data_IF_658560795310
#
_entry.id   IF_658560795310
#
_cell.length_a   1.000
_cell.length_b   1.000
_cell.length_c   1.000
_cell.angle_alpha   90.00
_cell.angle_beta   90.00
_cell.angle_gamma   90.00
#
_symmetry.space_group_name_H-M   'P 1'
#
loop_
_entity.id
_entity.type
_entity.pdbx_description
1 polymer ?
#
# COMPACT_ATOMS: atom_id res chain seq x y z
N UNK A 1 -0.75 45.44 -17.14
CA UNK A 1 0.40 44.96 -16.21
C UNK A 1 0.31 43.81 -15.81
N UNK A 2 1.18 43.34 -16.30
CA UNK A 2 1.16 41.55 -16.27
C UNK A 2 2.32 40.99 -15.28
N UNK A 3 2.08 40.61 -13.62
CA UNK A 3 2.95 40.63 -13.46
C UNK A 3 3.53 39.27 -13.07
N UNK A 4 4.50 39.66 -13.46
CA UNK A 4 5.43 37.88 -14.02
C UNK A 4 5.94 37.28 -11.84
N UNK A 5 4.57 36.63 -11.66
CA UNK A 5 5.49 35.53 -10.47
C UNK A 5 6.86 34.92 -10.57
N UNK A 6 7.21 35.20 -9.66
CA UNK A 6 9.31 34.57 -9.66
C UNK A 6 8.71 33.13 -9.12
N UNK A 7 9.09 32.18 -9.88
CA UNK A 7 8.81 31.03 -8.33
C UNK A 7 9.82 30.77 -7.11
N UNK A 8 8.99 30.82 -6.30
CA UNK A 8 10.08 30.53 -4.90
C UNK A 8 11.41 29.52 -5.02
N UNK A 9 12.01 29.37 -4.46
CA UNK A 9 13.53 28.98 -3.83
C UNK A 9 13.41 27.27 -3.93
N UNK A 10 12.54 27.05 -3.56
CA UNK A 10 12.48 25.52 -3.55
C UNK A 10 11.82 24.36 -4.11
N UNK A 11 11.81 25.02 -5.34
CA UNK A 11 10.95 24.39 -6.81
C UNK A 11 12.39 24.02 -7.66
N UNK A 12 13.74 25.03 -7.70
CA UNK A 12 14.39 24.74 -8.35
C UNK A 12 15.45 23.21 -7.72
N UNK A 13 14.80 22.71 -6.24
CA UNK A 13 16.03 21.81 -5.55
C UNK A 13 15.80 20.44 -5.62
N UNK A 14 14.50 20.70 -5.93
CA UNK A 14 13.08 19.39 -6.67
C UNK A 14 13.82 18.83 -8.35
N UNK A 15 13.58 20.20 -9.01
CA UNK A 15 14.26 19.58 -10.30
C UNK A 15 15.64 19.51 -10.74
N UNK A 16 16.50 19.50 -9.87
CA UNK A 16 17.81 19.54 -9.65
C UNK A 16 18.07 18.01 -9.32
N UNK A 17 16.88 17.72 -8.05
CA UNK A 17 17.20 15.93 -7.56
C UNK A 17 16.84 15.15 -8.69
N UNK A 18 15.89 15.95 -9.55
CA UNK A 18 15.31 14.76 -10.64
C UNK A 18 16.11 14.31 -11.76
N UNK A 19 17.23 15.30 -12.13
CA UNK A 19 17.85 15.77 -13.00
C UNK A 19 19.34 14.28 -12.17
N UNK A 20 19.64 14.50 -11.00
CA UNK A 20 20.70 13.96 -10.59
C UNK A 20 20.02 12.55 -10.11
N UNK A 21 18.43 11.99 -10.35
CA UNK A 21 18.36 10.44 -9.97
C UNK A 21 18.58 9.23 -11.84
N UNK A 22 18.70 10.24 -12.89
CA UNK A 22 18.92 9.46 -13.91
C UNK A 22 20.34 9.15 -14.59
N UNK A 23 21.39 9.99 -13.60
CA UNK A 23 22.80 9.57 -13.30
C UNK A 23 22.93 8.76 -12.49
N UNK A 24 22.33 8.26 -11.51
CA UNK A 24 22.92 7.34 -10.89
C UNK A 24 23.53 6.15 -11.17
N UNK A 25 24.35 5.72 -11.19
CA UNK A 25 25.12 4.31 -11.11
C UNK A 25 24.43 3.29 -11.19
N UNK A 26 23.51 2.56 -10.68
CA UNK A 26 23.35 1.19 -10.26
C UNK A 26 23.75 -0.03 -10.78
N UNK A 27 24.84 -0.81 -9.62
CA UNK A 27 25.78 -1.78 -10.68
C UNK A 27 24.63 -2.76 -10.98
N UNK A 28 23.33 -2.69 -10.46
CA UNK A 28 22.66 -4.17 -10.74
C UNK A 28 22.41 -3.24 -12.69
N UNK A 29 22.12 -1.98 -12.79
CA UNK A 29 21.78 -1.71 -14.31
C UNK A 29 23.16 -2.09 -15.25
N UNK A 30 24.24 -1.97 -14.94
CA UNK A 30 25.34 -2.37 -15.40
C UNK A 30 25.53 -3.61 -15.96
N UNK A 31 25.32 -4.25 -14.75
CA UNK A 31 25.35 -6.11 -14.88
C UNK A 31 24.16 -6.68 -16.13
N UNK A 32 22.70 -5.97 -15.84
CA UNK A 32 21.70 -6.31 -16.80
C UNK A 32 22.00 -6.22 -18.09
N UNK A 33 22.73 -4.81 -18.13
CA UNK A 33 23.04 -4.34 -19.68
C UNK A 33 24.40 -4.89 -20.11
N UNK A 34 25.43 -5.49 -19.27
CA UNK A 34 26.33 -6.25 -19.58
C UNK A 34 26.15 -7.69 -20.24
N UNK A 35 25.40 -8.13 -19.51
CA UNK A 35 24.71 -9.38 -19.79
C UNK A 35 24.13 -9.81 -20.80
N UNK A 36 23.18 -8.65 -21.23
CA UNK A 36 22.43 -8.44 -22.44
C UNK A 36 23.01 -8.71 -24.14
N UNK A 37 24.18 -7.71 -23.56
CA UNK A 37 25.05 -7.30 -24.72
C UNK A 37 25.88 -8.63 -24.87
N UNK A 38 26.57 -9.33 -24.39
CA UNK A 38 27.43 -10.65 -23.96
C UNK A 38 26.25 -11.67 -24.69
N UNK A 39 24.92 -11.75 -24.40
CA UNK A 39 24.26 -12.68 -25.23
C UNK A 39 24.02 -12.31 -26.18
N UNK A 40 23.87 -11.12 -26.68
CA UNK A 40 23.59 -11.20 -27.84
C UNK A 40 24.15 -11.24 -29.03
N UNK A 41 26.04 -10.88 -28.22
CA UNK A 41 27.53 -11.66 -29.18
C UNK A 41 27.28 -12.40 -29.74
N UNK A 42 26.96 -13.68 -28.59
CA UNK A 42 27.00 -14.90 -28.62
C UNK A 42 25.69 -15.41 -29.53
N UNK A 43 24.88 -15.30 -29.50
CA UNK A 43 23.55 -15.11 -30.15
C UNK A 43 23.94 -15.30 -31.49
N UNK A 44 24.54 -13.70 -31.55
CA UNK A 44 25.07 -14.03 -33.92
C UNK A 44 26.15 -14.30 -34.08
N UNK A 45 27.31 -14.78 -32.99
CA UNK A 45 28.12 -15.80 -33.39
C UNK A 45 27.63 -17.29 -33.74
N UNK A 46 26.75 -17.39 -32.96
CA UNK A 46 25.90 -19.14 -33.28
C UNK A 46 25.31 -18.85 -34.57
N UNK A 47 24.59 -18.63 -34.77
CA UNK A 47 23.69 -17.88 -35.83
C UNK A 47 24.52 -17.85 -36.78
N UNK A 48 25.88 -17.26 -37.16
CA UNK A 48 26.93 -17.15 -38.41
C UNK A 48 27.62 -18.61 -38.38
N UNK A 49 27.75 -19.44 -37.18
CA UNK A 49 28.62 -20.56 -37.57
C UNK A 49 27.61 -21.45 -37.64
N UNK A 50 26.03 -21.53 -37.44
CA UNK A 50 25.44 -22.47 -38.59
C UNK A 50 25.38 -22.11 -39.66
N UNK A 51 25.48 -21.29 -40.39
CA UNK A 51 25.55 -20.77 -42.02
C UNK A 51 26.49 -19.24 -42.15
N UNK A 52 27.62 -20.22 -42.57
CA UNK A 52 28.52 -19.09 -42.73
C UNK A 52 28.52 -18.05 -44.28
N UNK A 53 27.46 -18.77 -44.85
CA UNK A 53 27.07 -18.18 -46.14
C UNK A 53 25.98 -16.99 -46.20
N UNK A 54 24.97 -17.08 -45.12
CA UNK A 54 24.32 -16.38 -45.01
C UNK A 54 24.45 -14.76 -44.80
N UNK A 55 23.77 -13.94 -45.54
CA UNK A 55 23.73 -12.55 -45.15
C UNK A 55 23.68 -12.10 -43.85
N UNK A 56 24.53 -11.04 -43.28
CA UNK A 56 24.85 -10.51 -41.86
C UNK A 56 23.78 -9.58 -41.52
N UNK A 57 22.57 -9.44 -42.45
CA UNK A 57 21.52 -8.42 -41.92
C UNK A 57 20.83 -8.38 -40.90
N UNK A 58 20.86 -9.59 -40.53
CA UNK A 58 20.01 -10.37 -39.32
C UNK A 58 20.86 -9.64 -38.04
N UNK A 59 22.03 -9.63 -38.18
CA UNK A 59 22.92 -8.70 -36.88
C UNK A 59 22.38 -7.59 -36.50
N UNK A 60 21.95 -6.69 -37.06
CA UNK A 60 21.73 -5.57 -37.14
C UNK A 60 20.59 -5.30 -36.36
N UNK A 61 19.40 -6.75 -36.79
CA UNK A 61 18.37 -6.05 -35.69
C UNK A 61 18.37 -7.01 -34.97
N UNK A 62 19.49 -7.73 -34.19
CA UNK A 62 19.51 -8.71 -33.36
C UNK A 62 20.21 -7.29 -32.32
N UNK A 63 20.78 -6.82 -32.64
CA UNK A 63 21.73 -5.40 -31.65
C UNK A 63 20.42 -4.21 -31.40
N UNK A 64 19.86 -4.37 -32.53
CA UNK A 64 18.46 -2.85 -32.02
C UNK A 64 17.48 -3.98 -30.84
N UNK A 65 16.89 -5.29 -31.15
CA UNK A 65 16.60 -5.35 -29.94
C UNK A 65 17.33 -5.40 -28.92
N UNK A 66 18.35 -5.55 -28.63
CA UNK A 66 19.55 -5.18 -27.94
C UNK A 66 19.20 -3.76 -27.10
N UNK A 67 19.40 -2.94 -28.05
CA UNK A 67 19.25 -1.92 -27.12
C UNK A 67 18.09 -1.69 -26.63
N UNK A 68 17.08 -2.06 -27.63
CA UNK A 68 15.17 -1.79 -26.90
C UNK A 68 15.22 -2.70 -25.48
N UNK A 69 15.35 -3.63 -25.28
CA UNK A 69 15.74 -4.80 -24.22
C UNK A 69 16.10 -4.02 -23.08
N UNK A 70 17.71 -3.18 -23.19
CA UNK A 70 18.62 -2.48 -22.44
C UNK A 70 17.38 -1.17 -22.06
N UNK A 71 17.14 -0.40 -22.76
CA UNK A 71 16.22 0.69 -22.86
C UNK A 71 15.11 0.70 -21.52
N UNK A 72 14.42 -0.79 -21.23
CA UNK A 72 12.90 -1.63 -20.80
C UNK A 72 13.58 -1.93 -19.62
N UNK A 73 14.55 -2.41 -19.52
CA UNK A 73 15.39 -3.29 -18.07
C UNK A 73 16.14 -2.06 -17.29
N UNK A 74 16.44 -1.16 -17.77
CA UNK A 74 17.89 -0.22 -16.99
C UNK A 74 17.00 1.36 -17.00
N UNK A 75 17.46 1.53 -15.76
CA UNK A 75 16.65 3.03 -15.25
C UNK A 75 17.53 4.08 -15.43
N UNK A 76 16.74 4.68 -16.81
CA UNK A 76 17.74 6.11 -17.62
C UNK A 76 18.05 5.37 -18.83
N UNK A 77 18.82 6.47 -19.82
CA UNK A 77 19.07 6.21 -20.86
C UNK A 77 20.50 6.18 -21.68
N UNK A 78 21.19 6.03 -20.46
CA UNK A 78 22.71 6.17 -20.34
C UNK A 78 23.08 4.89 -21.02
N UNK A 79 22.76 3.95 -20.31
CA UNK A 79 23.12 2.29 -20.55
C UNK A 79 22.73 1.94 -22.03
N UNK A 80 21.59 2.20 -22.49
CA UNK A 80 21.61 2.18 -23.75
C UNK A 80 21.91 2.88 -24.95
N UNK A 81 22.06 3.99 -24.79
CA UNK A 81 22.80 4.51 -25.37
C UNK A 81 24.53 4.27 -25.59
N UNK A 82 24.88 3.87 -24.31
CA UNK A 82 26.43 2.99 -24.49
C UNK A 82 26.31 1.46 -25.20
N UNK A 83 25.21 1.33 -24.94
CA UNK A 83 25.06 -0.09 -25.72
C UNK A 83 25.04 0.06 -27.28
N UNK A 84 24.32 1.44 -27.59
CA UNK A 84 23.98 1.34 -29.26
C UNK A 84 25.45 1.60 -29.60
N UNK A 85 26.43 2.66 -28.82
CA UNK A 85 27.77 2.89 -29.37
C UNK A 85 28.73 1.24 -29.30
N UNK A 86 28.17 0.77 -28.87
CA UNK A 86 29.38 -0.37 -28.58
C UNK A 86 29.07 -1.32 -29.54
N UNK A 87 27.19 -1.34 -29.90
CA UNK A 87 26.52 -2.60 -30.35
C UNK A 87 27.27 -2.19 -31.89
N UNK A 88 27.12 -1.10 -32.45
CA UNK A 88 27.79 -0.36 -33.24
C UNK A 88 28.92 -0.78 -34.20
N UNK A 89 29.55 -0.41 -33.10
CA UNK A 89 31.48 -0.97 -33.11
C UNK A 89 31.65 -2.44 -33.13
N UNK A 90 30.93 -3.21 -32.48
CA UNK A 90 31.19 -4.42 -32.40
C UNK A 90 30.56 -4.94 -33.75
N UNK A 91 29.34 -4.47 -33.88
CA UNK A 91 28.67 -5.10 -35.61
C UNK A 91 30.04 -4.31 -36.71
N UNK A 92 30.49 -3.70 -36.57
CA UNK A 92 31.80 -2.83 -37.62
C UNK A 92 32.35 -4.03 -37.35
N UNK A 93 33.21 -4.21 -36.56
CA UNK A 93 34.44 -5.00 -36.15
C UNK A 93 34.47 -6.39 -36.22
N UNK A 94 33.27 -7.31 -36.06
CA UNK A 94 33.39 -8.90 -36.18
C UNK A 94 32.59 -9.06 -36.95
N UNK A 95 31.64 -8.32 -37.73
CA UNK A 95 30.67 -8.82 -38.26
C UNK A 95 30.69 -8.44 -39.82
N UNK A 96 31.57 -7.38 -39.71
CA UNK A 96 31.24 -6.51 -41.13
C UNK A 96 32.86 -6.80 -42.23
N UNK A 97 32.66 -7.21 -43.32
CA UNK A 97 33.98 -7.41 -44.14
C UNK A 97 34.66 -5.96 -44.48
N UNK A 98 35.92 -5.74 -44.39
CA UNK A 98 37.08 -6.70 -43.98
C UNK A 98 36.64 -6.75 -42.32
N UNK A 99 36.61 -7.83 -42.33
CA UNK A 99 36.94 -8.43 -40.87
C UNK A 99 37.70 -8.02 -39.72
N UNK A 100 37.69 -7.95 -38.61
CA UNK A 100 38.74 -7.20 -37.46
C UNK A 100 39.52 -6.01 -37.65
N UNK A 101 38.69 -5.21 -38.91
CA UNK A 101 38.93 -3.64 -39.23
C UNK A 101 37.69 -2.38 -38.74
N UNK A 102 38.41 -1.60 -38.15
CA UNK A 102 37.29 -0.55 -38.49
C UNK A 102 37.12 0.42 -39.88
N UNK A 103 36.24 0.25 -40.62
CA UNK A 103 36.00 0.36 -41.57
C UNK A 103 34.85 1.74 -41.64
N UNK A 104 34.95 2.47 -41.79
CA UNK A 104 33.89 3.61 -41.79
C UNK A 104 33.55 4.20 -43.32
N UNK A 105 34.47 3.76 -44.23
CA UNK A 105 33.78 3.73 -45.66
C UNK A 105 32.80 3.12 -46.27
N UNK A 106 32.18 1.97 -45.74
CA UNK A 106 31.12 1.34 -46.63
C UNK A 106 29.81 2.07 -46.93
N UNK A 107 29.54 1.95 -47.77
CA UNK A 107 27.54 2.78 -48.10
C UNK A 107 27.21 1.86 -47.24
N UNK A 108 26.41 2.53 -45.97
CA UNK A 108 25.52 1.63 -45.38
C UNK A 108 25.61 2.13 -43.61
N UNK A 109 26.99 1.95 -43.48
CA UNK A 109 27.78 2.07 -42.49
C UNK A 109 27.51 3.39 -40.97
N UNK A 110 27.40 4.48 -42.01
CA UNK A 110 26.87 5.85 -41.48
C UNK A 110 25.52 5.77 -40.99
N UNK A 111 24.54 4.84 -41.77
CA UNK A 111 23.20 4.99 -41.70
C UNK A 111 22.71 3.94 -41.09
N UNK A 112 22.72 2.97 -40.26
CA UNK A 112 22.86 1.88 -39.45
C UNK A 112 23.33 2.81 -38.24
N UNK A 113 24.60 3.60 -38.18
CA UNK A 113 24.75 4.43 -36.63
C UNK A 113 23.97 5.34 -35.84
N UNK A 114 23.37 6.14 -37.34
CA UNK A 114 22.50 7.16 -37.13
C UNK A 114 21.25 6.60 -36.67
N UNK A 115 20.04 5.62 -37.36
CA UNK A 115 19.35 4.93 -37.47
C UNK A 115 19.55 3.89 -35.54
N UNK A 116 20.39 3.32 -35.09
CA UNK A 116 20.60 3.23 -34.26
C UNK A 116 20.85 4.14 -32.99
N UNK A 117 21.47 5.31 -33.43
CA UNK A 117 21.13 5.99 -32.44
C UNK A 117 20.59 6.71 -31.86
N UNK A 118 19.49 7.23 -33.24
CA UNK A 118 18.34 7.59 -33.31
C UNK A 118 17.22 6.89 -32.12
N UNK A 119 16.92 5.78 -32.64
CA UNK A 119 16.17 4.42 -32.04
C UNK A 119 16.43 4.67 -30.24
N UNK A 120 18.16 4.38 -30.04
CA UNK A 120 18.33 4.47 -28.36
C UNK A 120 17.56 5.80 -27.97
N UNK A 121 17.92 7.12 -28.77
CA UNK A 121 17.85 8.23 -27.75
C UNK A 121 16.04 8.39 -27.78
N UNK A 122 15.31 7.74 -29.15
CA UNK A 122 14.15 7.99 -28.82
C UNK A 122 13.28 6.90 -27.99
N UNK A 123 13.83 5.62 -27.85
CA UNK A 123 13.07 4.82 -26.76
C UNK A 123 13.46 4.96 -25.31
N UNK A 124 14.76 5.34 -25.12
CA UNK A 124 15.49 5.73 -24.05
C UNK A 124 14.27 7.02 -23.35
N UNK A 125 14.13 7.80 -24.14
CA UNK A 125 13.31 8.92 -23.76
C UNK A 125 11.82 8.63 -23.63
N UNK A 126 10.98 7.78 -24.48
CA UNK A 126 9.65 7.61 -23.96
C UNK A 126 9.82 6.46 -23.07
N UNK A 127 10.85 5.51 -22.93
CA UNK A 127 10.85 5.08 -21.61
C UNK A 127 10.85 5.81 -19.99
N UNK A 128 12.01 7.01 -20.24
CA UNK A 128 11.72 7.56 -19.01
C UNK A 128 10.79 8.14 -18.93
N UNK A 129 10.26 8.68 -19.80
CA UNK A 129 8.67 9.48 -19.63
C UNK A 129 7.81 8.88 -19.53
N UNK A 130 7.53 7.58 -19.63
CA UNK A 130 6.32 6.56 -19.08
C UNK A 130 6.66 6.37 -17.81
N UNK A 131 7.84 5.71 -17.51
CA UNK A 131 8.06 6.25 -15.92
C UNK A 131 8.06 7.04 -15.00
N UNK A 132 8.69 8.55 -15.29
CA UNK A 132 7.66 9.27 -14.63
C UNK A 132 6.44 9.53 -14.88
N UNK A 133 5.94 9.49 -15.46
CA UNK A 133 4.05 9.58 -15.67
C UNK A 133 3.64 8.73 -14.60
N UNK A 134 4.28 7.13 -14.89
CA UNK A 134 3.84 6.46 -13.38
C UNK A 134 3.67 6.80 -12.14
N UNK A 135 5.06 7.17 -11.99
CA UNK A 135 5.28 7.77 -10.58
C UNK A 135 4.24 9.21 -9.96
N UNK A 136 4.31 9.57 -10.94
CA UNK A 136 3.33 11.21 -10.48
C UNK A 136 1.69 11.02 -10.74
N UNK A 137 1.81 9.59 -11.59
CA UNK A 137 0.24 8.81 -11.11
C UNK A 137 -0.07 8.61 -9.67
N UNK A 138 0.98 7.66 -9.29
CA UNK A 138 1.12 7.42 -7.72
C UNK A 138 1.40 8.53 -7.04
N UNK A 139 2.08 9.54 -7.31
CA UNK A 139 1.99 10.42 -6.17
C UNK A 139 0.70 11.47 -6.21
N UNK A 140 0.32 11.59 -7.36
CA UNK A 140 -1.35 12.17 -7.22
C UNK A 140 -2.23 10.89 -6.66
N UNK A 141 -2.12 9.86 -6.90
CA UNK A 141 -3.78 8.65 -6.14
C UNK A 141 -3.20 8.74 -4.74
N UNK A 142 -2.03 9.06 -4.57
CA UNK A 142 -1.61 9.44 -2.86
C UNK A 142 -1.65 10.24 -2.45
N UNK A 143 -2.10 11.65 -2.71
CA UNK A 143 -2.18 12.47 -2.05
C UNK A 143 -4.14 12.99 -2.42
N UNK A 144 -4.30 12.28 -3.46
CA UNK A 144 -6.30 12.22 -3.63
C UNK A 144 -6.56 11.16 -2.29
N UNK A 145 -6.13 10.16 -1.80
CA UNK A 145 -6.52 9.67 -1.04
C UNK A 145 -6.27 10.26 0.41
N UNK A 146 -5.30 10.87 0.80
CA UNK A 146 -4.92 11.83 1.51
C UNK A 146 -5.96 12.68 1.73
N UNK A 147 -5.93 13.35 0.73
CA UNK A 147 -6.73 14.46 0.85
C UNK A 147 -8.20 13.78 1.06
N UNK A 148 -9.17 13.30 0.28
CA UNK A 148 -10.17 12.46 0.85
C UNK A 148 -10.48 12.45 2.52
N UNK A 149 -9.25 11.28 2.81
CA UNK A 149 -9.10 10.96 4.40
C UNK A 149 -9.34 12.30 5.31
N UNK A 150 -8.82 13.20 5.02
CA UNK A 150 -8.88 14.47 6.01
C UNK A 150 -10.13 15.17 5.49
N UNK A 151 -10.88 14.92 4.15
CA UNK A 151 -12.04 15.74 4.59
C UNK A 151 -13.11 14.82 5.17
N UNK A 152 -12.68 13.88 5.44
CA UNK A 152 -13.85 12.44 5.49
C UNK A 152 -13.49 12.73 7.28
N UNK A 153 -12.44 13.10 7.65
CA UNK A 153 -12.25 13.11 9.10
C UNK A 153 -12.43 14.26 9.59
N UNK A 154 -12.28 15.61 8.92
CA UNK A 154 -13.13 16.91 9.35
C UNK A 154 -14.52 16.88 9.35
N UNK A 155 -15.17 15.83 8.43
CA UNK A 155 -16.52 15.91 8.92
C UNK A 155 -16.89 15.50 9.94
N UNK A 156 -16.17 13.93 10.20
CA UNK A 156 -16.27 13.29 10.95
C UNK A 156 -16.03 13.32 12.88
N UNK A 157 -15.26 14.65 12.64
CA UNK A 157 -15.05 15.15 13.77
C UNK A 157 -15.47 16.13 14.08
N UNK A 158 -16.18 17.09 13.53
CA UNK A 158 -17.51 17.94 13.58
C UNK A 158 -18.33 17.66 13.68
N UNK A 159 -19.48 16.36 13.80
CA UNK A 159 -20.69 16.05 14.37
C UNK A 159 -20.25 15.95 15.51
N UNK A 160 -19.77 14.88 15.99
CA UNK A 160 -19.91 14.73 17.84
C UNK A 160 -19.35 16.12 18.59
N UNK A 161 -18.27 16.71 17.82
CA UNK A 161 -18.08 18.00 18.47
C UNK A 161 -19.30 19.29 19.09
N UNK A 162 -19.96 19.63 17.79
CA UNK A 162 -20.92 20.27 17.69
C UNK A 162 -22.48 19.72 18.49
N UNK A 163 -22.52 18.09 19.01
CA UNK A 163 -23.13 17.12 19.60
C UNK A 163 -22.98 17.68 21.06
N UNK A 164 -21.30 17.86 21.43
CA UNK A 164 -21.07 17.87 23.18
C UNK A 164 -21.19 19.61 23.24
N UNK A 165 -20.80 20.59 22.11
CA UNK A 165 -20.78 22.08 22.57
C UNK A 165 -22.71 22.45 22.84
N UNK A 166 -23.37 21.48 21.94
CA UNK A 166 -24.57 21.74 22.33
C UNK A 166 -25.28 21.17 23.46
N UNK A 167 -24.81 19.99 23.73
CA UNK A 167 -25.35 19.62 24.93
C UNK A 167 -24.78 20.19 26.28
N UNK A 168 -23.62 20.67 26.18
CA UNK A 168 -23.01 21.79 27.16
C UNK A 168 -23.30 23.22 27.39
N UNK A 169 -24.30 23.73 26.39
CA UNK A 169 -24.43 24.80 25.91
C UNK A 169 -25.85 24.73 26.88
N UNK A 170 -26.91 23.46 26.08
CA UNK A 170 -28.45 23.54 27.34
C UNK A 170 -28.00 23.22 28.46
N UNK A 171 -26.59 22.75 28.96
CA UNK A 171 -26.97 22.24 30.24
C UNK A 171 -25.96 23.59 31.22
N UNK A 172 -25.80 24.60 30.34
CA UNK A 172 -25.06 26.08 31.18
C UNK A 172 -26.22 26.46 30.82
N UNK A 173 -27.09 27.36 29.67
CA UNK A 173 -28.23 28.35 29.83
C UNK A 173 -29.62 28.11 30.18
N UNK A 174 -29.75 26.31 30.78
CA UNK A 174 -30.90 25.66 30.97
C UNK A 174 -30.65 25.32 32.46
N UNK A 175 -29.72 25.52 33.43
CA UNK A 175 -29.63 24.76 34.50
C UNK A 175 -30.67 24.49 35.30
N UNK A 176 -31.36 25.53 35.53
CA UNK A 176 -32.44 25.32 36.78
C UNK A 176 -33.65 24.86 36.04
N UNK A 177 -33.96 24.78 34.49
CA UNK A 177 -34.90 24.44 34.02
C UNK A 177 -35.19 22.60 33.48
N UNK A 178 -34.28 22.05 33.78
CA UNK A 178 -34.16 20.45 33.10
C UNK A 178 -34.20 20.10 34.19
N UNK A 179 -34.83 18.89 33.66
CA UNK A 179 -34.99 17.72 35.11
C UNK A 179 -33.98 16.76 34.91
N UNK A 180 -33.49 15.85 36.38
CA UNK A 180 -32.63 15.20 36.24
C UNK A 180 -32.21 14.35 35.65
N UNK A 181 -33.41 13.33 34.89
CA UNK A 181 -33.59 12.96 33.94
C UNK A 181 -33.00 13.58 32.44
N UNK A 182 -33.21 15.03 31.63
CA UNK A 182 -32.67 15.55 30.97
C UNK A 182 -31.02 16.21 31.18
N UNK A 183 -30.97 16.38 31.99
CA UNK A 183 -29.49 16.45 32.77
C UNK A 183 -28.25 15.36 32.34
N UNK A 184 -29.24 14.06 33.04
CA UNK A 184 -28.53 12.83 32.92
C UNK A 184 -27.99 12.56 31.44
N UNK A 185 -29.05 12.64 30.58
CA UNK A 185 -29.21 12.67 28.97
C UNK A 185 -27.76 13.26 28.32
N UNK A 186 -27.85 14.48 28.77
CA UNK A 186 -27.06 15.40 27.99
C UNK A 186 -25.66 15.33 28.52
N UNK A 187 -25.45 14.68 29.16
CA UNK A 187 -24.10 14.41 29.64
C UNK A 187 -23.84 13.17 29.57
N UNK A 188 -24.46 12.52 29.47
CA UNK A 188 -24.79 11.23 28.76
C UNK A 188 -23.57 11.21 26.89
N UNK A 189 -24.62 11.91 26.21
CA UNK A 189 -24.43 12.42 25.01
C UNK A 189 -22.92 12.92 24.78
N UNK A 190 -22.56 13.89 25.70
CA UNK A 190 -21.54 14.68 25.48
C UNK A 190 -20.26 13.73 25.71
N UNK A 191 -20.42 12.58 26.47
CA UNK A 191 -19.49 11.76 27.12
C UNK A 191 -19.69 10.63 25.98
N UNK A 192 -20.67 10.42 25.31
CA UNK A 192 -20.44 9.72 23.79
C UNK A 192 -19.68 10.24 22.70
N UNK A 193 -20.20 11.81 22.57
CA UNK A 193 -19.21 12.38 21.64
C UNK A 193 -18.14 12.37 21.63
N UNK A 194 -17.98 12.92 23.17
CA UNK A 194 -16.64 12.47 23.30
C UNK A 194 -15.23 11.07 23.09
N UNK A 195 -15.82 10.24 23.57
CA UNK A 195 -15.36 8.78 23.28
C UNK A 195 -15.25 8.43 22.35
N UNK A 196 -16.27 8.89 21.19
CA UNK A 196 -16.05 8.76 19.56
C UNK A 196 -15.51 10.34 18.99
N UNK A 197 -15.02 10.66 19.76
CA UNK A 197 -13.50 11.63 18.90
C UNK A 197 -12.05 10.53 19.37
N UNK A 198 -11.91 10.37 20.53
CA UNK A 198 -10.97 10.16 21.02
C UNK A 198 -10.60 8.74 20.10
N UNK A 199 -11.94 7.69 19.80
CA UNK A 199 -11.52 6.80 18.59
C UNK A 199 -10.86 7.27 17.18
N UNK A 200 -11.83 8.32 16.85
CA UNK A 200 -11.14 8.99 15.56
C UNK A 200 -9.69 9.35 15.35
N UNK A 201 -9.12 9.88 16.75
CA UNK A 201 -7.62 10.53 16.74
C UNK A 201 -7.32 8.78 16.94
N UNK A 202 -7.20 7.46 17.52
CA UNK A 202 -6.53 6.67 17.72
C UNK A 202 -6.34 6.00 16.21
N UNK A 203 -7.25 5.63 15.56
CA UNK A 203 -7.59 5.52 14.23
C UNK A 203 -6.99 5.80 13.09
N UNK A 204 -6.66 7.73 13.49
CA UNK A 204 -6.53 8.48 12.67
C UNK A 204 -4.22 8.34 13.13
N UNK A 205 -3.99 8.50 14.02
CA UNK A 205 -2.49 8.05 14.41
C UNK A 205 -2.29 6.89 14.04
N UNK A 206 -3.13 5.46 13.99
CA UNK A 206 -2.73 4.53 13.20
C UNK A 206 -2.51 4.81 11.78
N UNK A 207 -3.46 5.14 11.16
CA UNK A 207 -2.73 5.43 9.87
C UNK A 207 -1.78 6.03 9.47
N UNK A 208 -1.47 7.05 10.02
CA UNK A 208 -0.26 8.11 10.16
C UNK A 208 0.74 7.41 10.15
N UNK A 209 1.02 6.56 11.00
CA UNK A 209 1.99 5.45 11.71
C UNK A 209 2.63 4.44 10.31
N UNK A 210 1.57 4.10 9.63
CA UNK A 210 1.79 3.36 8.33
C UNK A 210 2.35 4.33 7.57
N UNK A 211 1.82 5.67 7.19
CA UNK A 211 2.42 6.05 6.14
C UNK A 211 3.67 6.90 6.10
N UNK A 212 4.30 7.35 7.84
CA UNK A 212 5.40 7.94 7.75
C UNK A 212 6.56 7.50 7.57
N UNK A 213 6.92 6.55 7.60
CA UNK A 213 8.12 5.71 6.86
C UNK A 213 7.95 5.76 4.97
N UNK A 214 7.12 6.26 3.72
CA UNK A 214 7.54 5.91 2.28
C UNK A 214 7.26 4.90 2.13
N UNK A 215 7.37 4.13 3.19
CA UNK A 215 6.99 2.67 2.32
C UNK A 215 5.82 1.94 3.10
N UNK A 216 4.75 1.17 2.66
CA UNK A 216 3.82 0.65 3.08
C UNK A 216 4.14 -0.46 4.28
N UNK A 217 5.40 -0.14 4.93
CA UNK A 217 5.94 -1.63 5.60
C UNK A 217 6.19 -0.70 6.96
N UNK A 218 5.74 -1.57 8.10
CA UNK A 218 5.39 -1.36 9.46
C UNK A 218 6.56 -2.06 10.28
N UNK A 219 7.25 -1.78 11.40
CA UNK A 219 8.44 -2.67 11.91
C UNK A 219 7.69 -3.83 12.41
N UNK A 220 7.75 -4.56 12.26
CA UNK A 220 7.11 -5.88 12.43
C UNK A 220 8.33 -5.90 13.62
N UNK A 221 7.95 -6.67 15.08
CA UNK A 221 8.81 -7.57 15.85
C UNK A 221 7.78 -8.80 16.36
N UNK A 222 8.66 -9.81 16.26
CA UNK A 222 8.19 -11.37 16.70
C UNK A 222 7.38 -10.91 18.65
N UNK A 223 5.77 -11.20 17.91
CA UNK A 223 5.20 -10.95 19.54
C UNK A 223 4.38 -12.04 19.45
N UNK A 224 3.96 -11.89 20.80
CA UNK A 224 2.97 -13.13 21.66
C UNK A 224 2.29 -12.73 20.99
N UNK A 225 1.10 -13.78 20.02
CA UNK A 225 -0.28 -12.99 19.69
C UNK A 225 -1.06 -13.72 20.49
N UNK A 226 -0.84 -14.34 22.21
CA UNK A 226 -2.01 -14.61 23.05
C UNK A 226 -1.53 -13.19 24.16
N UNK A 227 -0.67 -12.64 24.45
CA UNK A 227 -0.50 -11.23 24.81
C UNK A 227 -1.15 -10.38 24.20
N UNK A 228 -1.38 -9.92 22.59
CA UNK A 228 -1.75 -8.89 21.76
C UNK A 228 -3.47 -9.27 21.96
N UNK A 229 -3.70 -10.29 22.31
CA UNK A 229 -5.58 -10.90 22.17
C UNK A 229 -6.01 -10.47 23.86
N UNK A 230 -5.37 -10.77 24.73
CA UNK A 230 -5.24 -10.41 26.03
C UNK A 230 -5.35 -8.92 26.31
N UNK A 231 -4.13 -8.60 26.15
CA UNK A 231 -4.15 -6.69 25.98
C UNK A 231 -5.05 -5.88 25.17
N UNK A 232 -5.92 -6.25 24.16
CA UNK A 232 -6.85 -5.66 23.47
C UNK A 232 -8.16 -5.94 24.25
N UNK A 233 -8.37 -7.33 24.70
CA UNK A 233 -9.32 -7.51 25.62
C UNK A 233 -9.97 -6.83 26.86
N UNK A 234 -8.40 -6.46 27.61
CA UNK A 234 -8.27 -6.15 28.76
C UNK A 234 -8.77 -4.59 28.28
N UNK A 235 -8.26 -3.83 27.58
CA UNK A 235 -8.39 -2.63 27.10
C UNK A 235 -9.82 -2.31 26.60
N UNK A 236 -10.25 -3.32 26.37
CA UNK A 236 -11.82 -3.14 25.57
C UNK A 236 -12.76 -3.31 27.14
N UNK A 237 -12.81 -4.18 27.76
CA UNK A 237 -13.19 -4.21 29.02
C UNK A 237 -12.99 -2.85 30.09
N UNK A 238 -11.64 -2.20 30.03
CA UNK A 238 -11.50 -0.94 30.72
C UNK A 238 -12.08 -0.08 30.56
N UNK A 239 -12.10 0.14 29.16
CA UNK A 239 -13.01 1.49 28.10
C UNK A 239 -14.65 1.05 28.36
N UNK A 240 -15.63 0.51 29.43
CA UNK A 240 -16.86 -0.45 29.40
C UNK A 240 -17.27 -0.84 28.46
N UNK A 241 -16.25 -2.00 27.80
CA UNK A 241 -17.39 -2.68 26.65
C UNK A 241 -18.40 -3.60 27.60
N UNK A 242 -19.70 -3.50 26.72
CA UNK A 242 -21.04 -4.33 27.35
C UNK A 242 -20.89 -5.60 27.79
N UNK A 243 -20.06 -6.27 26.24
CA UNK A 243 -20.23 -7.57 26.19
C UNK A 243 -19.18 -8.50 27.18
N UNK A 244 -19.41 -9.69 27.23
CA UNK A 244 -18.40 -10.42 27.73
C UNK A 244 -18.17 -11.09 26.42
N UNK A 245 -16.29 -10.90 26.67
CA UNK A 245 -15.37 -11.66 26.02
C UNK A 245 -14.84 -12.93 26.00
N UNK A 246 -15.22 -13.90 25.30
CA UNK A 246 -14.30 -15.00 25.12
C UNK A 246 -13.22 -15.82 24.75
N UNK A 247 -12.15 -16.15 25.53
CA UNK A 247 -10.47 -16.16 24.62
C UNK A 247 -10.67 -17.29 24.57
N UNK A 248 -10.28 -18.21 23.46
CA UNK A 248 -9.83 -19.30 23.07
C UNK A 248 -8.34 -19.42 22.53
N UNK A 249 -7.60 -19.81 23.20
CA UNK A 249 -6.26 -19.94 22.76
C UNK A 249 -5.62 -21.12 22.37
N UNK A 250 -4.76 -21.60 21.39
CA UNK A 250 -4.03 -22.52 21.54
C UNK A 250 -3.01 -22.98 22.90
N UNK A 251 -2.67 -24.35 22.51
CA UNK A 251 -1.76 -24.71 23.78
C UNK A 251 -0.66 -24.58 23.71
N UNK A 252 -0.50 -24.00 22.42
CA UNK A 252 1.60 -23.31 21.90
C UNK A 252 1.42 -22.15 21.76
N UNK A 253 2.73 -21.68 22.29
CA UNK A 253 2.42 -20.03 21.76
C UNK A 253 3.01 -19.55 20.76
N UNK A 254 2.17 -18.82 19.56
CA UNK A 254 2.67 -18.66 18.74
C UNK A 254 3.01 -17.11 18.52
N UNK A 255 4.32 -17.01 17.95
CA UNK A 255 5.29 -16.15 17.80
C UNK A 255 4.93 -15.72 16.16
N UNK A 256 4.43 -14.18 16.37
CA UNK A 256 4.14 -13.97 15.07
C UNK A 256 4.72 -12.71 14.68
N UNK A 257 5.39 -12.00 13.92
CA UNK A 257 5.84 -10.80 13.01
C UNK A 257 4.57 -9.92 13.21
N UNK A 258 4.50 -9.24 14.06
CA UNK A 258 3.80 -7.64 14.01
C UNK A 258 4.63 -6.48 14.85
N UNK A 259 3.37 -5.51 14.77
CA UNK A 259 3.41 -4.04 15.20
C UNK A 259 2.67 -4.23 16.66
N UNK A 260 2.54 -4.78 17.53
CA UNK A 260 1.98 -5.09 18.77
C UNK A 260 0.77 -4.18 19.10
N UNK A 261 0.96 -2.69 19.05
CA UNK A 261 0.12 -1.50 19.25
C UNK A 261 -0.69 -1.42 17.82
N UNK A 262 -0.69 -1.60 16.40
CA UNK A 262 -1.46 -1.57 15.61
C UNK A 262 -2.03 -2.63 15.39
N UNK A 263 -1.92 -3.90 15.63
CA UNK A 263 -2.59 -5.21 15.66
C UNK A 263 -3.85 -5.07 16.99
N UNK A 264 -3.29 -4.68 18.26
CA UNK A 264 -3.81 -4.47 19.36
C UNK A 264 -4.92 -3.13 18.78
N UNK A 265 -5.01 -2.34 18.13
CA UNK A 265 -5.94 -1.69 17.83
C UNK A 265 -7.28 -1.65 16.83
N UNK A 266 -6.55 -2.88 16.11
CA UNK A 266 -7.35 -3.77 15.29
C UNK A 266 -8.26 -4.53 15.78
N UNK A 267 -7.52 -5.16 16.90
CA UNK A 267 -8.92 -6.12 17.67
C UNK A 267 -9.87 -5.49 18.37
N UNK A 268 -9.44 -4.18 18.97
CA UNK A 268 -10.04 -3.11 19.63
C UNK A 268 -11.75 -2.57 19.00
N UNK A 269 -10.74 -2.36 17.76
CA UNK A 269 -11.78 -1.75 17.01
C UNK A 269 -12.97 -2.43 16.00
N UNK A 270 -12.56 -4.23 16.25
CA UNK A 270 -13.78 -5.47 15.43
C UNK A 270 -14.08 -5.82 17.29
N UNK A 271 -14.06 -5.52 18.88
CA UNK A 271 -14.60 -5.92 19.66
C UNK A 271 -16.10 -4.58 19.67
N UNK A 272 -15.42 -3.53 19.75
CA UNK A 272 -15.98 -2.25 19.68
C UNK A 272 -16.95 -2.42 18.28
N UNK A 273 -17.02 -2.48 17.27
CA UNK A 273 -18.13 -3.01 16.70
C UNK A 273 -18.91 -4.30 16.90
N UNK A 274 -18.30 -5.23 17.61
CA UNK A 274 -19.59 -6.38 17.81
C UNK A 274 -20.55 -5.47 18.93
N UNK A 275 -19.87 -4.73 19.92
CA UNK A 275 -20.76 -3.73 20.76
C UNK A 275 -21.47 -3.00 19.92
N UNK A 276 -21.60 -2.53 18.90
CA UNK A 276 -22.29 -1.23 18.82
C UNK A 276 -23.37 -1.73 17.47
N UNK A 277 -22.87 -2.73 16.79
CA UNK A 277 -23.44 -3.08 15.43
C UNK A 277 -24.24 -4.46 15.31
N UNK A 278 -23.64 -5.55 16.62
CA UNK A 278 -24.25 -6.42 16.53
C UNK A 278 -25.42 -6.49 17.36
N UNK A 279 -26.59 -6.31 16.87
CA UNK A 279 -28.21 -6.00 18.12
C UNK A 279 -28.75 -7.63 18.25
N UNK A 280 -29.13 -7.69 19.56
CA UNK A 280 -29.63 -8.95 20.54
C UNK A 280 -27.94 -9.59 21.15
N UNK A 281 -26.43 -9.28 20.74
CA UNK A 281 -25.56 -10.08 20.73
C UNK A 281 -25.01 -10.00 22.36
N UNK A 282 -24.91 -11.08 22.75
CA UNK A 282 -24.68 -11.36 24.28
C UNK A 282 -23.40 -11.67 24.79
N UNK A 283 -22.45 -12.17 23.98
CA UNK A 283 -20.79 -12.13 23.93
C UNK A 283 -20.44 -12.42 22.49
N UNK A 284 -18.98 -12.15 22.52
CA UNK A 284 -18.02 -12.05 21.71
C UNK A 284 -17.18 -12.87 21.73
N UNK A 285 -16.75 -13.82 20.95
CA UNK A 285 -15.54 -15.33 21.08
C UNK A 285 -14.95 -14.41 20.67
N UNK A 286 -13.43 -14.48 20.74
CA UNK A 286 -11.75 -14.57 19.92
C UNK A 286 -11.69 -16.03 20.22
N UNK A 287 -11.21 -15.93 19.20
CA UNK A 287 -10.15 -17.92 18.60
C UNK A 287 -8.94 -17.35 18.04
N UNK A 288 -7.65 -17.83 18.74
CA UNK A 288 -6.14 -18.14 18.00
C UNK A 288 -6.21 -19.44 17.38
N UNK A 289 -5.84 -19.79 16.39
CA UNK A 289 -5.43 -20.84 15.95
C UNK A 289 -4.14 -20.34 15.28
N UNK A 290 -3.53 -21.74 14.83
CA UNK A 290 -2.28 -21.93 13.91
C UNK A 290 -2.88 -22.42 12.78
N UNK A 291 -2.76 -22.33 11.41
CA UNK A 291 -3.14 -22.98 10.14
C UNK A 291 -1.77 -22.71 9.19
N UNK A 292 -1.19 -23.91 9.37
CA UNK A 292 0.18 -24.15 8.78
C UNK A 292 1.28 -23.05 8.86
N UNK A 293 1.51 -22.16 7.71
CA UNK A 293 2.22 -21.26 8.35
C UNK A 293 1.80 -19.82 8.91
N UNK A 294 0.35 -19.55 9.25
CA UNK A 294 -0.37 -18.86 9.10
C UNK A 294 -0.99 -18.32 11.23
N UNK A 295 -0.80 -17.54 11.23
CA UNK A 295 -1.56 -17.50 12.61
C UNK A 295 -3.39 -16.90 12.11
N UNK A 296 -4.46 -17.01 12.89
CA UNK A 296 -5.65 -17.01 12.78
C UNK A 296 -6.25 -16.90 13.83
N UNK A 297 -6.76 -15.01 14.01
CA UNK A 297 -7.31 -14.32 14.91
C UNK A 297 -8.92 -14.34 14.20
N UNK A 298 -9.40 -14.93 15.02
CA UNK A 298 -11.40 -15.00 14.67
C UNK A 298 -11.90 -13.92 15.83
N UNK A 299 -12.68 -12.94 15.74
CA UNK A 299 -13.49 -12.41 16.49
C UNK A 299 -14.93 -12.44 15.67
N UNK A 300 -15.65 -12.95 17.04
CA UNK A 300 -17.11 -13.54 15.98
C UNK A 300 -18.06 -12.77 17.33
N UNK A 301 -19.44 -12.46 16.79
CA UNK A 301 -20.35 -12.13 17.85
C UNK A 301 -21.82 -12.92 17.79
N UNK A 302 -22.34 -12.98 18.27
CA UNK A 302 -23.63 -13.88 18.50
C UNK A 302 -24.85 -12.90 17.87
N UNK A 303 -24.85 -11.83 17.69
CA UNK A 303 -25.90 -10.61 16.87
C UNK A 303 -26.59 -11.30 15.75
N UNK A 304 -27.21 -10.23 15.22
CA UNK A 304 -28.27 -10.29 13.89
C UNK A 304 -27.14 -10.66 12.64
N UNK A 305 -25.66 -10.45 12.73
CA UNK A 305 -25.08 -10.25 11.80
C UNK A 305 -24.83 -9.26 10.85
N UNK A 306 -24.20 -9.54 9.55
CA UNK A 306 -23.91 -8.35 8.66
C UNK A 306 -25.11 -8.02 6.88
N UNK A 307 -25.66 -7.12 6.98
CA UNK A 307 -26.42 -7.38 5.35
C UNK A 307 -25.85 -7.93 4.01
N UNK A 308 -26.53 -8.70 3.57
CA UNK A 308 -25.83 -8.99 2.76
C UNK A 308 -25.05 -8.06 1.29
N UNK A 309 -26.23 -6.91 1.24
CA UNK A 309 -25.67 -5.70 0.29
C UNK A 309 -24.51 -5.56 0.83
N UNK A 310 -23.97 -5.41 2.61
CA UNK A 310 -22.95 -4.17 2.74
C UNK A 310 -21.60 -5.30 3.07
N UNK A 311 -21.50 -6.89 2.67
CA UNK A 311 -20.09 -7.66 2.89
C UNK A 311 -19.53 -7.42 1.96
N UNK A 312 -19.83 -7.29 0.41
CA UNK A 312 -19.07 -6.91 -0.51
C UNK A 312 -17.60 -5.89 -0.68
N UNK A 313 -18.57 -4.79 0.44
CA UNK A 313 -17.94 -3.27 0.56
C UNK A 313 -17.55 -3.04 2.32
N UNK A 314 -17.73 -3.81 2.76
CA UNK A 314 -17.75 -4.25 4.49
C UNK A 314 -16.29 -3.01 4.83
N UNK A 315 -15.26 -3.12 4.08
CA UNK A 315 -13.90 -2.49 4.43
C UNK A 315 -13.80 -1.74 3.64
N UNK A 316 -14.68 -0.65 2.77
CA UNK A 316 -14.00 -0.02 1.90
C UNK A 316 -15.07 1.44 2.40
N UNK A 317 -14.10 2.53 2.65
CA UNK A 317 -14.16 3.74 3.36
C UNK A 317 -15.15 4.40 2.50
N UNK A 318 -15.53 4.63 0.83
CA UNK A 318 -16.54 5.28 0.17
C UNK A 318 -17.27 4.46 -0.24
N UNK A 319 -17.93 3.57 0.35
CA UNK A 319 -19.36 2.79 0.00
C UNK A 319 -20.69 3.55 1.36
N UNK A 320 -19.93 3.89 2.17
CA UNK A 320 -20.69 4.10 3.59
C UNK A 320 -21.36 5.37 2.87
N UNK A 321 -21.04 6.71 2.16
CA UNK A 321 -21.43 7.82 2.12
C UNK A 321 -22.29 8.02 1.53
N UNK A 322 -23.61 7.16 0.92
CA UNK A 322 -24.41 7.37 0.28
C UNK A 322 -25.68 7.16 1.04
N UNK A 323 -25.98 6.60 2.00
CA UNK A 323 -27.31 6.64 3.14
C UNK A 323 -27.09 7.58 4.34
N UNK A 324 -28.05 9.25 3.34
CA UNK A 324 -28.94 9.70 4.39
C UNK A 324 -30.02 9.56 5.42
N UNK A 325 -29.32 8.96 6.56
CA UNK A 325 -30.87 8.76 7.13
C UNK A 325 -30.70 8.14 8.88
N UNK A 326 -29.76 7.04 8.76
CA UNK A 326 -29.96 6.09 10.35
C UNK A 326 -28.62 7.00 10.96
N UNK A 327 -29.42 7.12 12.65
CA UNK A 327 -28.87 7.83 13.39
C UNK A 327 -27.90 6.60 14.13
N UNK A 328 -27.73 5.80 13.82
CA UNK A 328 -25.91 4.96 14.11
C UNK A 328 -25.15 5.07 12.94
N UNK A 329 -24.93 6.50 13.35
CA UNK A 329 -23.48 6.72 12.40
C UNK A 329 -22.14 5.53 13.27
N UNK A 330 -22.05 4.28 11.87
CA UNK A 330 -20.48 4.09 12.51
C UNK A 330 -19.86 4.41 10.97
N UNK A 331 -18.91 5.18 11.43
CA UNK A 331 -18.27 5.17 10.36
C UNK A 331 -17.10 4.25 9.98
N UNK A 332 -17.24 3.78 8.31
CA UNK A 332 -16.09 3.03 7.67
C UNK A 332 -15.02 3.22 7.97
N UNK A 333 -14.29 4.23 8.55
CA UNK A 333 -12.85 4.26 8.71
C UNK A 333 -12.38 2.91 9.75
N UNK A 334 -12.82 2.30 10.92
CA UNK A 334 -12.57 1.63 11.61
C UNK A 334 -12.15 0.23 10.97
N UNK A 335 -13.24 0.09 10.43
CA UNK A 335 -13.17 -1.47 9.30
C UNK A 335 -11.88 -1.41 8.20
N UNK A 336 -12.00 0.13 7.26
CA UNK A 336 -10.75 0.22 6.50
C UNK A 336 -9.62 0.53 7.13
N UNK A 337 -9.35 1.16 8.34
CA UNK A 337 -8.05 1.26 9.20
C UNK A 337 -8.08 -0.57 9.38
N UNK A 338 -8.35 -1.11 9.48
CA UNK A 338 -8.11 -2.65 10.50
C UNK A 338 -7.61 -3.31 8.94
N UNK A 339 -8.45 -3.22 7.61
CA UNK A 339 -7.64 -3.51 6.59
C UNK A 339 -6.30 -2.84 5.97
N UNK A 340 -5.59 -1.91 6.65
CA UNK A 340 -4.98 -1.32 5.74
C UNK A 340 -3.84 -1.72 7.09
N UNK A 341 -4.01 -1.97 8.12
CA UNK A 341 -3.22 -2.39 9.49
C UNK A 341 -2.81 -3.92 8.98
N UNK A 342 -3.69 -4.84 8.87
CA UNK A 342 -3.60 -6.07 8.29
C UNK A 342 -3.00 -6.52 7.16
N UNK A 343 -3.12 -5.75 6.17
CA UNK A 343 -2.10 -5.72 4.55
C UNK A 343 -0.95 -5.18 5.65
N UNK A 344 -0.44 -4.14 6.02
CA UNK A 344 0.63 -3.93 5.89
C UNK A 344 1.53 -4.31 6.89
N UNK A 345 0.92 -5.57 7.35
CA UNK A 345 1.53 -7.01 7.87
C UNK A 345 1.55 -8.04 7.29
N UNK A 346 1.08 -7.98 5.64
CA UNK A 346 0.98 -8.79 4.90
C UNK A 346 0.34 -9.75 4.89
N UNK A 347 -0.75 -9.03 6.11
CA UNK A 347 -2.16 -10.71 5.93
C UNK A 347 -3.51 -10.19 5.19
N UNK A 348 -3.86 -10.71 5.73
CA UNK A 348 -5.49 -10.85 5.27
C UNK A 348 -7.01 -10.73 6.44
N UNK A 349 -7.38 -9.82 6.04
CA UNK A 349 -8.63 -9.69 6.84
C UNK A 349 -10.24 -10.23 5.86
N UNK A 350 -11.08 -10.62 6.33
CA UNK A 350 -12.39 -10.46 5.95
C UNK A 350 -13.39 -10.73 6.64
N UNK A 351 -15.27 -10.90 6.49
CA UNK A 351 -15.97 -10.49 7.05
C UNK A 351 -16.75 -11.68 6.90
N UNK A 352 -17.33 -12.43 7.18
CA UNK A 352 -18.89 -13.00 7.11
C UNK A 352 -19.82 -13.53 8.06
N UNK A 353 -21.13 -13.88 7.81
CA UNK A 353 -21.97 -14.40 8.52
C UNK A 353 -22.08 -15.63 9.49
N UNK A 354 -22.09 -15.97 10.45
CA UNK A 354 -22.13 -17.26 10.71
C UNK A 354 -23.56 -18.23 10.74
N UNK A 355 -23.49 -18.93 9.45
CA UNK A 355 -24.63 -19.93 9.82
C UNK A 355 -24.31 -21.10 10.68
N UNK A 356 -25.36 -21.56 11.40
CA UNK A 356 -27.18 -20.94 11.24
C UNK A 356 -27.92 -20.29 12.49
N UNK A 357 -27.22 -20.13 13.34
CA UNK A 357 -27.40 -19.45 14.57
C UNK A 357 -27.15 -17.65 14.42
N UNK A 358 -26.62 -16.73 13.14
CA UNK A 358 -26.97 -15.43 13.11
C UNK A 358 -25.13 -15.23 13.91
N UNK A 359 -25.06 -13.81 13.82
CA UNK A 359 -23.59 -13.18 14.10
C UNK A 359 -22.97 -12.99 12.52
N UNK A 360 -22.03 -11.59 13.31
CA UNK A 360 -20.59 -11.68 12.38
C UNK A 360 -19.68 -12.26 13.08
N UNK A 361 -18.67 -12.84 12.18
CA UNK A 361 -17.50 -13.43 12.50
C UNK A 361 -16.04 -12.37 11.57
N UNK A 362 -15.39 -12.16 12.33
CA UNK A 362 -14.33 -11.43 11.34
C UNK A 362 -13.09 -12.08 11.27
N UNK A 363 -12.29 -12.12 10.59
CA UNK A 363 -10.94 -13.21 10.16
C UNK A 363 -9.96 -12.86 9.60
N UNK A 364 -9.29 -12.46 10.48
CA UNK A 364 -7.30 -12.34 10.44
C UNK A 364 -6.51 -13.25 9.85
N UNK A 365 -5.64 -13.27 8.89
CA UNK A 365 -4.68 -14.16 8.94
C UNK A 365 -3.09 -13.25 8.76
N UNK A 366 -2.47 -13.72 9.72
CA UNK A 366 -0.80 -13.15 9.68
C UNK A 366 -0.29 -14.21 9.56
N UNK A 367 0.86 -13.84 8.63
CA UNK A 367 2.00 -14.89 8.47
C UNK A 367 2.95 -14.97 9.45
N UNK A 368 3.23 -16.56 9.38
CA UNK A 368 4.48 -16.84 10.95
C UNK A 368 5.62 -16.94 10.10
N UNK A 369 6.98 -16.24 10.66
CA UNK A 369 8.13 -16.66 10.02
C UNK A 369 8.13 -18.54 10.31
N UNK A 370 9.11 -18.78 9.60
CA UNK A 370 9.26 -20.14 9.41
C UNK A 370 10.00 -20.42 10.31
N UNK A 371 9.66 -21.54 11.47
CA UNK A 371 11.22 -21.67 11.99
C UNK A 371 11.64 -22.70 11.26
N UNK A 372 13.15 -22.25 10.77
CA UNK A 372 14.47 -22.85 10.45
C UNK A 372 14.81 -23.58 11.90
N UNK A 373 13.98 -25.30 11.42
CA UNK A 373 15.17 -26.26 12.20
C UNK A 373 16.48 -26.36 11.27
N UNK A 374 17.00 -25.63 12.27
CA UNK A 374 18.66 -26.17 12.05
C UNK A 374 18.86 -27.85 12.83
N UNK A 375 18.61 -28.42 11.47
CA UNK A 375 19.01 -29.79 12.03
C UNK A 375 20.92 -29.70 12.33
#
# INVERSE_FOLDING_TARGET
MTKWKIPWPGQWTKKKKLFHHSLLYSGKDFIVSASLFFATVLLCLLLRAMDPHSDTSYVAVIFFLDVFLTALLTDGYLFSILIAVTGVLCVDYVFTEPYWEISFTLAGFPLTFIVMMFISVVTGMLTSRAKQVEILKREAERERIHSNLLRAVSHDIRTPLTGIVGATDVLMEQEDSLTPEQRHQLIFSANEGARWLIRIVENLLSITRIGAQGDTKVTKTLAVAEEVIEGAVAKFTKRGGRLPVRVHLPQEVLLVPMDELLMEQVLLNLLENATIHAEGATEVDVTLERRGNTARITVEDNGVGIAHDKLDNLFDSSAHQSQQGDRKRNMGIGLSVCKTVVQAHDGTIHGENVSPHGGARFVIELPMEEEDHED
#
